data_IF_917620220997
#
_entry.id   IF_917620220997
#
_cell.length_a   1.000
_cell.length_b   1.000
_cell.length_c   1.000
_cell.angle_alpha   90.00
_cell.angle_beta   90.00
_cell.angle_gamma   90.00
#
_symmetry.space_group_name_H-M   'P 1'
#
loop_
_entity.id
_entity.type
_entity.pdbx_description
1 polymer ?
#
# COMPACT_ATOMS: atom_id res chain seq x y z
N UNK A 1 31.10 -7.00 -33.33
CA UNK A 1 29.91 -6.65 -33.18
C UNK A 1 29.10 -7.80 -32.16
N UNK A 2 28.75 -6.73 -31.15
CA UNK A 2 27.81 -7.44 -30.16
C UNK A 2 26.27 -7.56 -30.65
N UNK A 3 25.56 -8.86 -31.11
CA UNK A 3 24.05 -9.30 -31.32
C UNK A 3 23.70 -8.54 -30.55
N UNK A 4 22.28 -7.60 -30.98
CA UNK A 4 21.55 -6.68 -30.35
C UNK A 4 20.12 -7.05 -30.07
N UNK A 5 19.97 -7.87 -29.94
CA UNK A 5 18.97 -9.06 -29.64
C UNK A 5 18.61 -10.19 -29.51
N UNK A 6 19.48 -10.80 -27.37
CA UNK A 6 19.10 -11.89 -26.83
C UNK A 6 17.63 -11.93 -26.57
N UNK A 7 17.07 -13.26 -26.98
CA UNK A 7 15.89 -13.74 -26.29
C UNK A 7 15.62 -13.77 -24.81
N UNK A 8 14.62 -13.33 -24.43
CA UNK A 8 14.08 -13.39 -23.05
C UNK A 8 14.34 -14.41 -22.24
N UNK A 9 14.13 -15.35 -22.90
CA UNK A 9 14.44 -16.65 -22.30
C UNK A 9 16.03 -17.48 -22.25
N UNK A 10 16.52 -16.54 -23.28
CA UNK A 10 18.17 -17.03 -22.62
C UNK A 10 18.69 -16.07 -21.55
N UNK A 11 17.98 -14.73 -21.47
CA UNK A 11 18.33 -13.74 -19.97
C UNK A 11 17.66 -14.27 -18.84
N UNK A 12 16.25 -15.20 -18.92
CA UNK A 12 15.93 -15.97 -17.40
C UNK A 12 16.87 -17.44 -17.08
N UNK A 13 17.68 -18.25 -18.54
CA UNK A 13 18.27 -19.29 -18.02
C UNK A 13 19.84 -19.33 -17.25
N UNK A 14 20.40 -17.87 -17.77
CA UNK A 14 21.83 -17.52 -17.52
C UNK A 14 21.78 -17.05 -16.23
N UNK A 15 20.76 -16.29 -15.67
CA UNK A 15 20.49 -15.83 -14.12
C UNK A 15 20.04 -16.98 -12.88
N UNK A 16 19.78 -17.79 -12.58
CA UNK A 16 19.95 -18.88 -11.81
C UNK A 16 20.63 -18.66 -10.59
N UNK A 17 20.63 -17.27 -9.64
CA UNK A 17 22.02 -16.93 -8.81
C UNK A 17 21.52 -15.55 -8.18
N UNK A 18 20.47 -14.91 -8.36
CA UNK A 18 19.35 -13.92 -7.53
C UNK A 18 20.04 -12.79 -7.84
N UNK A 19 20.91 -12.62 -8.66
CA UNK A 19 21.63 -11.18 -9.45
C UNK A 19 20.58 -10.72 -10.21
N UNK A 20 19.57 -11.28 -10.60
CA UNK A 20 18.39 -10.20 -11.38
C UNK A 20 17.62 -9.82 -10.53
N UNK A 21 16.73 -10.95 -9.54
CA UNK A 21 15.98 -9.89 -8.32
C UNK A 21 16.58 -9.01 -7.78
N UNK A 22 17.96 -9.43 -6.92
CA UNK A 22 19.14 -8.30 -6.34
C UNK A 22 18.98 -6.64 -7.77
N UNK A 23 19.67 -7.06 -8.19
CA UNK A 23 19.07 -6.05 -9.48
C UNK A 23 18.20 -5.12 -9.91
N UNK A 24 16.66 -5.95 -10.00
CA UNK A 24 15.51 -5.54 -9.94
C UNK A 24 15.04 -4.44 -8.47
N UNK A 25 15.47 -5.46 -7.55
CA UNK A 25 15.36 -4.86 -6.05
C UNK A 25 16.08 -3.23 -6.07
N UNK A 26 17.06 -3.26 -6.66
CA UNK A 26 18.46 -2.58 -6.48
C UNK A 26 18.55 -1.36 -7.48
N UNK A 27 17.96 -1.64 -8.53
CA UNK A 27 17.49 -0.90 -9.71
C UNK A 27 16.40 0.26 -9.88
N UNK A 28 15.18 -0.33 -9.58
CA UNK A 28 14.10 -0.23 -10.12
C UNK A 28 12.90 -0.23 -9.44
N UNK A 29 12.78 -1.28 -9.13
CA UNK A 29 11.49 -1.80 -8.29
C UNK A 29 11.34 -1.39 -7.14
N UNK A 30 10.68 -0.39 -6.26
CA UNK A 30 9.72 -0.29 -5.62
C UNK A 30 8.31 -1.06 -6.13
N UNK A 31 7.86 -1.87 -5.38
CA UNK A 31 7.18 -2.91 -5.93
C UNK A 31 6.12 -2.01 -5.51
N UNK A 32 4.75 -1.72 -6.15
CA UNK A 32 3.48 -1.59 -5.48
C UNK A 32 3.13 -2.49 -5.02
N UNK A 33 2.62 -2.81 -3.82
CA UNK A 33 2.37 -3.35 -3.16
C UNK A 33 0.54 -3.49 -3.08
N UNK A 34 -0.15 -4.83 -3.79
CA UNK A 34 -1.33 -5.50 -3.86
C UNK A 34 -1.77 -6.37 -3.39
N UNK A 35 -1.30 -6.27 -1.91
CA UNK A 35 -1.15 -7.72 -0.96
C UNK A 35 -2.61 -8.11 -0.98
N UNK A 36 -4.29 -7.93 -0.85
CA UNK A 36 -5.33 -8.27 -1.12
C UNK A 36 -5.42 -8.52 -2.94
N UNK A 37 -5.20 -7.91 -4.05
CA UNK A 37 -5.25 -8.29 -5.23
C UNK A 37 -4.30 -9.68 -5.88
N UNK A 38 -2.89 -9.33 -5.71
CA UNK A 38 -1.85 -10.10 -6.35
C UNK A 38 -1.97 -11.58 -5.58
N UNK A 39 -2.06 -11.35 -4.10
CA UNK A 39 -2.08 -12.49 -3.06
C UNK A 39 -3.05 -13.59 -3.22
N UNK A 40 -4.32 -12.83 -2.42
CA UNK A 40 -5.00 -13.15 -1.98
C UNK A 40 -6.38 -12.94 -3.24
N UNK A 41 -6.76 -12.54 -3.93
CA UNK A 41 -7.70 -12.67 -5.10
C UNK A 41 -7.26 -13.76 -6.26
N UNK A 42 -6.12 -13.33 -7.24
CA UNK A 42 -5.89 -13.58 -8.05
C UNK A 42 -4.92 -14.86 -8.06
N UNK A 43 -4.49 -15.09 -6.83
CA UNK A 43 -3.64 -15.90 -6.66
C UNK A 43 -2.40 -16.43 -7.27
N UNK A 44 -1.73 -14.92 -7.85
CA UNK A 44 -0.53 -14.61 -8.27
C UNK A 44 0.79 -14.70 -7.70
N UNK A 45 0.78 -15.11 -6.21
CA UNK A 45 1.42 -14.95 -5.04
C UNK A 45 1.49 -14.61 -4.09
N UNK A 46 2.13 -14.24 -2.77
CA UNK A 46 1.85 -13.32 -1.90
C UNK A 46 3.37 -12.68 -1.76
N UNK A 47 3.69 -11.39 -2.13
CA UNK A 47 5.19 -10.75 -2.08
C UNK A 47 5.32 -10.54 -0.80
N UNK A 48 6.19 -11.51 -0.23
CA UNK A 48 6.93 -11.10 1.62
C UNK A 48 7.96 -10.07 1.39
N UNK A 49 7.50 -9.04 2.14
CA UNK A 49 8.46 -8.03 2.69
C UNK A 49 9.63 -8.74 3.21
N UNK A 50 9.74 -9.51 4.05
CA UNK A 50 10.77 -10.04 5.14
C UNK A 50 11.77 -10.69 3.76
N UNK A 51 11.31 -11.61 2.89
CA UNK A 51 12.02 -12.06 2.34
C UNK A 51 12.65 -11.36 1.16
N UNK A 52 11.78 -10.41 0.49
CA UNK A 52 12.50 -9.43 -0.37
C UNK A 52 13.39 -8.73 0.48
N UNK A 53 13.64 -8.45 1.69
CA UNK A 53 14.87 -8.23 2.18
C UNK A 53 15.86 -8.53 2.79
N UNK A 54 15.71 -9.97 2.72
CA UNK A 54 16.69 -10.94 2.72
C UNK A 54 17.64 -10.76 1.54
N UNK A 55 17.18 -10.40 0.48
CA UNK A 55 18.03 -10.52 -0.99
C UNK A 55 18.27 -8.98 -0.85
N UNK A 56 17.74 -8.04 -0.86
CA UNK A 56 17.39 -6.48 -0.84
C UNK A 56 17.13 -5.73 0.96
N UNK A 57 17.98 -5.89 1.36
CA UNK A 57 17.73 -5.27 2.70
C UNK A 57 17.35 -3.77 2.75
N UNK A 58 17.64 -3.02 2.31
CA UNK A 58 16.80 -1.46 2.38
C UNK A 58 15.70 -1.65 1.34
N UNK A 59 15.13 -2.45 0.76
CA UNK A 59 13.82 -2.71 0.33
C UNK A 59 13.07 -1.83 0.39
N UNK A 60 12.47 -1.01 -0.30
CA UNK A 60 11.28 -0.52 -0.06
C UNK A 60 9.84 -0.59 -0.62
N UNK A 61 8.57 -0.30 -0.42
CA UNK A 61 7.48 -0.66 -1.34
C UNK A 61 6.67 0.44 -1.42
N UNK A 62 5.66 0.58 -2.11
CA UNK A 62 5.01 1.31 -1.79
C UNK A 62 3.31 0.87 -2.23
N UNK A 63 2.36 1.69 -1.76
CA UNK A 63 1.03 1.18 -1.65
C UNK A 63 0.12 1.09 -3.17
N UNK A 64 -0.99 0.33 -3.27
CA UNK A 64 -1.72 0.82 -4.68
C UNK A 64 -2.94 0.03 -4.36
N UNK A 65 -4.02 0.19 -5.01
CA UNK A 65 -5.24 -0.05 -4.89
C UNK A 65 -5.80 -1.09 -6.16
N UNK A 66 -4.79 -1.22 -6.81
CA UNK A 66 -5.07 -2.21 -8.59
C UNK A 66 -6.47 -1.25 -9.10
N UNK A 67 -6.98 -2.51 -9.85
CA UNK A 67 -8.09 -2.29 -10.59
C UNK A 67 -9.70 -2.29 -9.61
N UNK A 68 -10.34 -1.07 -9.88
CA UNK A 68 -11.55 -0.86 -8.61
C UNK A 68 -13.02 -1.44 -9.40
N UNK A 69 -13.00 -2.99 -9.94
CA UNK A 69 -13.73 -3.52 -10.40
C UNK A 69 -14.17 -4.93 -9.64
N UNK A 70 -13.34 -5.10 -8.54
CA UNK A 70 -13.49 -6.65 -7.54
C UNK A 70 -13.13 -6.27 -6.34
N UNK A 71 -12.70 -4.77 -5.84
CA UNK A 71 -12.32 -4.36 -4.37
C UNK A 71 -12.64 -2.71 -4.45
N UNK A 72 -12.50 -2.47 -3.14
CA UNK A 72 -12.83 -1.04 -2.68
C UNK A 72 -11.48 -0.52 -2.83
N UNK A 73 -11.59 0.75 -2.97
CA UNK A 73 -10.15 1.60 -4.00
C UNK A 73 -9.68 2.82 -2.39
N UNK A 74 -10.17 2.14 -1.26
CA UNK A 74 -9.07 2.72 0.09
C UNK A 74 -8.16 2.27 0.17
N UNK A 75 -7.70 2.98 0.84
CA UNK A 75 -6.20 2.85 1.38
C UNK A 75 -5.63 2.02 2.77
N UNK A 76 -7.13 2.56 3.47
CA UNK A 76 -6.95 2.39 4.82
C UNK A 76 -7.47 1.08 4.69
N UNK A 77 -8.33 0.40 3.85
CA UNK A 77 -8.11 -1.15 4.00
C UNK A 77 -6.77 -2.13 3.20
N UNK A 78 -6.02 -1.27 2.56
CA UNK A 78 -4.92 -1.76 1.67
C UNK A 78 -3.72 -1.88 2.93
N UNK A 79 -3.57 -0.63 3.33
CA UNK A 79 -2.99 -0.84 4.45
C UNK A 79 -3.42 -1.80 5.89
N UNK A 80 -4.19 -2.15 6.04
CA UNK A 80 -4.81 -3.05 6.83
C UNK A 80 -4.42 -4.63 6.09
N UNK A 81 -4.89 -4.76 5.20
CA UNK A 81 -4.47 -6.18 4.34
C UNK A 81 -3.20 -6.38 4.27
N UNK A 82 -2.21 -5.40 4.29
CA UNK A 82 -0.87 -5.55 3.56
C UNK A 82 -0.33 -6.04 5.19
N UNK A 83 -0.32 -5.21 6.12
CA UNK A 83 -0.13 -5.50 7.68
C UNK A 83 -0.53 -6.72 8.30
N UNK A 84 -2.11 -7.45 8.39
CA UNK A 84 -2.09 -8.44 8.34
C UNK A 84 -1.82 -9.62 7.76
N UNK A 85 -1.67 -9.85 6.44
CA UNK A 85 -1.15 -10.49 5.37
C UNK A 85 0.55 -10.86 5.72
N UNK A 86 1.61 -9.90 6.06
CA UNK A 86 2.51 -9.96 6.36
C UNK A 86 3.21 -10.66 7.67
N UNK A 87 1.95 -9.99 8.70
CA UNK A 87 2.08 -11.03 9.80
C UNK A 87 1.78 -12.20 10.02
N UNK A 88 0.85 -12.69 9.06
CA UNK A 88 0.28 -14.23 9.02
C UNK A 88 1.25 -14.55 8.38
N UNK A 89 1.94 -14.12 7.18
CA UNK A 89 3.51 -15.30 6.29
C UNK A 89 4.37 -15.79 7.58
N UNK A 90 4.67 -14.97 8.46
CA UNK A 90 5.57 -15.31 9.52
C UNK A 90 4.89 -15.67 10.39
N UNK A 91 4.02 -15.78 10.92
CA UNK A 91 3.63 -16.82 12.05
C UNK A 91 3.39 -18.21 11.63
N UNK A 92 3.13 -18.30 9.77
CA UNK A 92 3.02 -19.30 9.07
C UNK A 92 4.05 -19.93 8.58
N UNK A 93 5.75 -19.27 8.66
CA UNK A 93 6.59 -19.21 8.14
C UNK A 93 7.09 -19.91 9.83
N UNK A 94 6.88 -19.77 10.95
CA UNK A 94 7.53 -19.72 12.10
C UNK A 94 6.23 -20.04 13.19
N UNK A 95 5.54 -20.77 13.26
CA UNK A 95 4.35 -21.17 14.19
C UNK A 95 4.77 -20.65 15.56
N UNK A 96 5.68 -21.55 16.28
CA UNK A 96 6.62 -21.66 17.74
C UNK A 96 7.13 -20.61 18.10
N UNK A 97 8.14 -20.35 17.15
CA UNK A 97 8.76 -18.66 17.36
C UNK A 97 7.98 -17.77 17.66
N UNK A 98 6.71 -17.48 17.34
CA UNK A 98 6.20 -16.43 17.48
C UNK A 98 5.38 -16.35 18.71
N UNK A 99 4.77 -17.73 18.61
CA UNK A 99 3.65 -17.79 20.08
C UNK A 99 4.45 -17.94 21.72
N UNK A 100 5.53 -18.49 21.33
CA UNK A 100 6.03 -19.01 22.87
C UNK A 100 7.31 -17.11 23.17
N UNK A 101 7.81 -17.24 21.95
CA UNK A 101 8.92 -15.83 21.89
C UNK A 101 7.83 -14.52 22.16
N UNK A 102 6.62 -14.00 21.74
CA UNK A 102 5.67 -13.44 22.21
C UNK A 102 5.75 -13.17 23.54
N UNK A 103 5.25 -14.35 24.48
CA UNK A 103 5.33 -14.23 25.96
C UNK A 103 6.37 -14.18 26.82
N UNK A 104 7.82 -14.32 26.15
CA UNK A 104 9.02 -13.98 26.63
C UNK A 104 9.67 -12.77 26.29
N UNK A 105 9.84 -12.56 24.85
CA UNK A 105 10.46 -11.03 24.25
C UNK A 105 9.19 -10.83 23.46
N UNK A 106 7.70 -10.04 23.73
CA UNK A 106 7.42 -9.29 22.42
C UNK A 106 8.14 -8.50 20.73
N UNK A 107 9.08 -8.32 21.80
CA UNK A 107 10.22 -7.52 21.05
C UNK A 107 10.86 -8.12 19.42
N UNK A 108 11.39 -9.50 20.27
CA UNK A 108 12.26 -10.26 19.20
C UNK A 108 11.11 -11.31 18.16
N UNK A 109 9.89 -11.42 19.02
CA UNK A 109 8.42 -12.13 18.15
C UNK A 109 8.60 -11.08 16.63
N UNK A 110 8.38 -9.85 16.97
CA UNK A 110 8.15 -8.74 15.96
C UNK A 110 9.75 -8.65 15.12
N UNK A 111 11.02 -8.88 15.57
CA UNK A 111 12.19 -8.29 14.66
C UNK A 111 11.45 -9.01 13.30
N UNK A 112 11.90 -7.79 12.28
CA UNK A 112 11.95 -8.03 11.06
C UNK A 112 10.37 -7.94 10.38
N UNK A 113 9.85 -8.03 11.49
CA UNK A 113 8.21 -7.86 10.58
C UNK A 113 7.69 -6.24 10.40
N UNK A 114 7.21 -6.17 9.38
CA UNK A 114 6.49 -4.90 8.91
C UNK A 114 6.24 -4.67 10.15
N UNK A 115 6.08 -2.91 10.40
CA UNK A 115 5.10 -1.50 11.21
C UNK A 115 4.69 -0.90 10.72
N UNK A 116 3.58 -0.36 11.95
CA UNK A 116 2.32 0.87 11.40
C UNK A 116 2.81 1.66 10.45
N UNK A 117 4.42 1.64 10.79
CA UNK A 117 5.03 2.88 10.12
C UNK A 117 5.28 3.29 8.89
N UNK A 118 5.86 1.58 8.53
CA UNK A 118 6.19 1.23 7.45
C UNK A 118 5.10 1.77 6.26
N UNK A 119 4.01 0.58 6.84
CA UNK A 119 2.79 0.84 5.90
C UNK A 119 2.22 1.96 5.98
N UNK A 120 1.80 2.78 6.66
CA UNK A 120 2.10 4.67 6.38
C UNK A 120 3.20 5.04 5.66
N UNK A 121 4.40 4.87 5.84
CA UNK A 121 4.78 5.42 4.70
C UNK A 121 5.13 4.99 3.19
N UNK A 122 4.62 3.60 2.72
CA UNK A 122 4.41 3.06 1.56
C UNK A 122 2.78 3.60 1.28
N UNK A 123 2.28 3.92 1.93
CA UNK A 123 0.88 4.77 1.71
C UNK A 123 1.12 6.49 1.60
N UNK A 124 2.61 6.68 1.67
CA UNK A 124 2.05 8.63 1.43
C UNK A 124 3.85 8.33 0.99
N UNK A 125 4.85 8.65 1.90
CA UNK A 125 6.49 9.01 1.51
C UNK A 125 6.66 7.95 0.37
N UNK A 126 6.99 6.86 0.16
CA UNK A 126 7.25 5.43 -0.64
C UNK A 126 6.41 6.03 -1.71
N UNK A 127 5.07 5.96 -1.79
CA UNK A 127 4.11 5.86 -2.78
C UNK A 127 4.58 7.15 -3.42
N UNK A 128 5.08 8.47 -3.02
CA UNK A 128 6.03 9.80 -3.22
C UNK A 128 7.02 9.37 -4.21
N UNK A 129 7.57 8.72 -3.56
CA UNK A 129 8.96 8.39 -4.10
C UNK A 129 8.81 7.61 -5.48
N UNK A 130 8.25 6.48 -5.21
CA UNK A 130 7.73 5.75 -7.18
C UNK A 130 7.10 6.39 -7.94
N UNK A 131 6.28 7.71 -7.41
CA UNK A 131 5.85 8.23 -8.92
C UNK A 131 7.03 9.69 -9.23
N UNK A 132 8.11 9.51 -8.59
CA UNK A 132 9.12 10.53 -8.45
C UNK A 132 8.51 11.88 -8.19
N UNK A 133 7.47 11.94 -7.43
CA UNK A 133 7.09 13.15 -6.88
C UNK A 133 7.49 13.33 -5.42
N UNK A 134 8.34 12.68 -5.32
CA UNK A 134 9.02 13.27 -3.59
C UNK A 134 9.45 14.80 -3.13
N UNK A 135 9.74 15.55 -4.42
CA UNK A 135 10.28 16.60 -4.21
C UNK A 135 8.97 17.89 -4.29
N UNK A 136 7.96 16.71 -4.25
CA UNK A 136 6.45 17.89 -4.23
C UNK A 136 5.12 17.51 -2.96
N UNK A 137 5.46 15.85 -2.71
CA UNK A 137 4.13 16.02 -1.99
C UNK A 137 5.04 14.45 -1.03
N UNK A 138 3.98 13.72 -0.38
CA UNK A 138 4.25 12.49 0.69
C UNK A 138 4.90 12.69 1.95
N UNK A 139 5.25 14.03 2.11
CA UNK A 139 5.54 14.04 4.20
C UNK A 139 5.45 15.65 3.72
N UNK A 140 4.90 16.11 5.17
CA UNK A 140 4.63 17.37 5.53
C UNK A 140 6.15 17.90 5.88
N UNK A 141 6.52 18.76 5.01
CA UNK A 141 7.80 19.29 5.16
C UNK A 141 7.80 20.85 4.63
N UNK A 142 8.40 21.71 5.01
CA UNK A 142 8.52 23.30 4.01
C UNK A 142 8.87 23.46 2.53
N UNK A 143 7.93 23.68 1.98
CA UNK A 143 8.18 23.51 -0.12
C UNK A 143 7.39 22.76 -0.37
N UNK A 144 6.74 21.97 -0.10
CA UNK A 144 5.99 20.88 -0.77
C UNK A 144 4.85 21.15 -0.84
N UNK A 145 3.63 20.96 -1.88
CA UNK A 145 1.93 20.96 -2.08
C UNK A 145 1.52 20.84 -0.73
N UNK A 146 0.87 21.45 -0.35
CA UNK A 146 -0.53 20.92 1.05
C UNK A 146 -1.36 19.97 0.65
N UNK A 147 -1.03 18.80 0.47
CA UNK A 147 -1.81 17.89 0.19
C UNK A 147 -1.71 16.86 1.66
N UNK A 148 -2.96 16.93 2.10
CA UNK A 148 -3.16 16.53 3.55
C UNK A 148 -4.96 15.80 4.00
N UNK A 149 -4.87 14.59 4.74
CA UNK A 149 -5.45 14.39 5.12
C UNK A 149 -5.87 14.52 6.39
N UNK A 150 -6.95 15.32 6.57
CA UNK A 150 -7.11 15.06 8.51
C UNK A 150 -8.64 13.90 8.45
N UNK A 151 -7.83 13.63 9.64
CA UNK A 151 -8.71 12.01 10.32
C UNK A 151 -9.55 12.56 11.60
N UNK A 152 -10.37 12.35 11.75
CA UNK A 152 -10.63 12.29 13.20
C UNK A 152 -10.78 11.08 14.22
N UNK A 153 -9.71 10.84 15.28
CA UNK A 153 -9.31 10.30 15.83
C UNK A 153 -10.30 9.92 17.50
N UNK A 154 -11.44 10.93 17.45
CA UNK A 154 -12.19 10.66 18.16
C UNK A 154 -13.68 9.86 18.48
N UNK A 155 -13.64 9.83 17.19
CA UNK A 155 -14.51 8.69 16.87
C UNK A 155 -14.81 7.28 17.86
N UNK A 156 -16.30 6.86 18.40
CA UNK A 156 -16.43 6.36 19.09
C UNK A 156 -15.73 4.65 19.02
N UNK A 157 -15.47 4.11 17.51
CA UNK A 157 -14.86 3.15 17.25
C UNK A 157 -13.55 3.26 17.24
N UNK A 158 -12.53 4.50 17.18
CA UNK A 158 -11.47 4.33 17.56
C UNK A 158 -10.69 5.02 18.90
N UNK A 159 -11.46 5.94 19.22
CA UNK A 159 -11.24 6.54 20.38
C UNK A 159 -10.83 5.65 21.69
N UNK A 160 -9.84 6.12 22.70
CA UNK A 160 -9.19 6.68 22.91
C UNK A 160 -7.73 6.44 21.94
N UNK A 161 -7.35 7.62 21.22
CA UNK A 161 -6.27 7.06 20.48
C UNK A 161 -4.70 7.26 20.96
N UNK A 162 -3.96 6.30 21.18
CA UNK A 162 -2.88 6.08 22.11
C UNK A 162 -1.85 6.19 21.25
N UNK A 163 -2.11 5.41 19.83
CA UNK A 163 -1.06 5.33 18.80
C UNK A 163 -1.62 5.96 17.36
N UNK A 164 -1.60 7.04 16.78
CA UNK A 164 -2.02 7.02 15.85
C UNK A 164 -1.40 6.60 14.65
N UNK A 165 -0.54 6.26 14.55
CA UNK A 165 -0.17 5.27 13.08
C UNK A 165 -0.41 3.77 13.29
N UNK A 166 -0.40 3.11 14.51
CA UNK A 166 -1.39 2.53 14.60
C UNK A 166 -2.53 2.20 14.21
N UNK A 167 -2.84 3.08 14.47
CA UNK A 167 -4.79 3.21 14.25
C UNK A 167 -5.36 3.38 13.17
N UNK A 168 -4.53 5.07 12.24
CA UNK A 168 -4.38 4.54 10.58
C UNK A 168 -4.69 3.56 10.13
N UNK A 169 -3.42 2.66 10.71
CA UNK A 169 -2.98 1.65 9.43
C UNK A 169 -3.79 0.48 9.64
N UNK A 170 -3.96 0.07 11.13
CA UNK A 170 -4.84 -1.22 11.49
C UNK A 170 -6.61 -0.57 11.76
N UNK A 171 -7.07 0.38 12.10
CA UNK A 171 -8.44 0.30 12.72
C UNK A 171 -9.01 1.45 11.52
N UNK A 172 -8.97 2.43 11.58
CA UNK A 172 -9.18 3.37 10.35
C UNK A 172 -9.76 3.43 9.21
N UNK A 173 -10.83 3.52 8.57
CA UNK A 173 -11.47 3.81 7.16
C UNK A 173 -11.95 5.52 6.92
N UNK A 174 -12.54 4.78 5.77
CA UNK A 174 -13.33 6.35 5.09
C UNK A 174 -13.69 7.39 5.65
N UNK A 175 -14.59 6.49 6.65
CA UNK A 175 -15.39 7.45 7.20
C UNK A 175 -14.87 8.56 8.45
N UNK A 176 -13.98 8.08 8.47
CA UNK A 176 -12.68 8.91 9.75
C UNK A 176 -12.50 10.02 8.77
N UNK A 177 -12.34 10.10 7.42
CA UNK A 177 -11.61 11.08 6.94
C UNK A 177 -12.50 12.58 7.02
N UNK A 178 -11.85 13.23 7.61
CA UNK A 178 -12.86 14.40 7.87
C UNK A 178 -12.84 15.64 6.31
N UNK A 179 -11.48 15.71 6.46
CA UNK A 179 -10.66 17.15 5.31
C UNK A 179 -9.92 16.17 4.86
N UNK A 180 -9.76 16.58 3.42
CA UNK A 180 -8.92 16.39 1.88
C UNK A 180 -8.43 17.67 1.62
N UNK A 181 -7.49 17.96 1.52
CA UNK A 181 -6.64 19.26 0.67
C UNK A 181 -5.63 18.43 0.02
N UNK A 182 -5.68 19.59 -1.59
CA UNK A 182 -4.79 19.09 -2.85
C UNK A 182 -4.40 20.18 -3.44
N UNK A 183 -2.80 20.35 -3.00
CA UNK A 183 -2.20 21.69 -3.09
C UNK A 183 -2.46 23.07 -2.80
N UNK A 184 -3.72 22.34 -1.49
CA UNK A 184 -3.90 23.79 -0.83
C UNK A 184 -5.20 23.46 -0.72
N UNK A 185 -5.79 22.97 -1.88
CA UNK A 185 -7.47 23.52 -1.86
C UNK A 185 -7.89 22.33 -1.21
N UNK A 186 -9.42 22.40 -0.74
CA UNK A 186 -9.98 21.70 -0.16
C UNK A 186 -10.61 21.12 -1.09
N UNK A 187 -10.78 19.29 -1.25
CA UNK A 187 -11.73 18.51 -2.16
C UNK A 187 -12.87 18.04 -0.96
N UNK A 188 -12.37 17.76 0.12
CA UNK A 188 -12.94 17.23 0.89
C UNK A 188 -13.30 18.01 2.33
N UNK A 189 -14.46 18.71 2.90
CA UNK A 189 -14.07 19.39 4.27
C UNK A 189 -15.75 19.19 4.79
N UNK A 190 -15.09 18.87 6.50
CA UNK A 190 -16.20 18.77 7.08
C UNK A 190 -17.11 17.04 6.77
N UNK A 191 -16.58 16.68 6.63
CA UNK A 191 -17.16 14.99 6.29
C UNK A 191 -17.74 15.27 4.55
N UNK A 192 -17.49 16.15 3.66
CA UNK A 192 -18.40 15.91 2.77
C UNK A 192 -17.43 16.62 1.58
N UNK A 193 -17.99 16.21 0.00
CA UNK A 193 -17.00 16.53 -0.59
C UNK A 193 -17.54 17.79 -1.20
N UNK A 194 -16.29 18.54 -2.11
CA UNK A 194 -16.21 20.06 -2.41
C UNK A 194 -16.35 20.11 -3.71
N UNK A 195 -17.49 20.73 -4.26
CA UNK A 195 -17.92 20.97 -5.60
C UNK A 195 -18.05 19.81 -6.35
N UNK A 196 -18.79 19.18 -5.85
CA UNK A 196 -19.22 17.58 -6.33
C UNK A 196 -20.48 17.20 -6.00
N UNK A 197 -21.50 17.01 -7.42
CA UNK A 197 -22.81 16.88 -7.26
C UNK A 197 -22.46 15.24 -7.66
N UNK A 198 -22.66 14.45 -6.16
CA UNK A 198 -22.98 13.04 -6.37
C UNK A 198 -24.02 12.28 -7.41
N UNK A 199 -25.19 13.02 -6.99
CA UNK A 199 -26.28 12.50 -7.88
C UNK A 199 -25.78 12.31 -9.49
N UNK A 200 -25.53 13.44 -9.72
CA UNK A 200 -25.20 13.50 -11.06
C UNK A 200 -23.70 12.67 -11.30
N UNK A 201 -22.42 12.27 -10.39
CA UNK A 201 -22.03 11.20 -10.93
C UNK A 201 -22.33 10.09 -11.17
N UNK A 202 -22.99 9.69 -10.23
CA UNK A 202 -23.91 8.33 -10.02
C UNK A 202 -24.47 8.22 -10.94
N UNK A 203 -25.58 9.17 -11.73
CA UNK A 203 -26.12 8.71 -13.17
C UNK A 203 -25.16 8.72 -14.30
N UNK A 204 -23.99 9.61 -14.37
CA UNK A 204 -22.90 9.12 -15.56
C UNK A 204 -22.48 7.74 -15.36
N UNK A 205 -22.41 7.58 -14.51
CA UNK A 205 -21.47 5.80 -13.87
C UNK A 205 -22.50 5.14 -14.29
N UNK A 206 -24.17 5.04 -14.19
CA UNK A 206 -25.15 4.49 -14.36
C UNK A 206 -25.16 3.83 -15.65
N UNK A 207 -25.21 5.36 -16.45
CA UNK A 207 -25.33 5.37 -17.91
C UNK A 207 -24.16 4.62 -18.65
N UNK A 208 -22.66 4.79 -18.08
CA UNK A 208 -21.63 4.26 -18.73
C UNK A 208 -21.98 2.56 -18.47
N UNK A 209 -22.03 2.18 -17.28
CA UNK A 209 -22.44 0.88 -17.10
C UNK A 209 -23.47 0.47 -18.14
N UNK A 210 -24.33 0.45 -18.29
CA UNK A 210 -25.77 0.09 -19.15
C UNK A 210 -25.03 0.14 -20.98
N UNK A 211 -23.87 1.17 -21.08
CA UNK A 211 -23.93 1.65 -22.25
C UNK A 211 -22.77 0.47 -22.70
N UNK A 212 -22.04 -0.23 -21.81
CA UNK A 212 -21.44 -1.39 -21.72
C UNK A 212 -21.78 -2.68 -21.93
N UNK A 213 -22.81 -2.59 -21.02
CA UNK A 213 -23.99 -4.13 -21.07
C UNK A 213 -24.29 -4.46 -22.17
N UNK A 214 -24.72 -3.03 -22.56
CA UNK A 214 -25.66 -3.50 -24.10
C UNK A 214 -24.64 -3.96 -25.38
N UNK A 215 -23.43 -3.84 -25.32
CA UNK A 215 -22.14 -4.56 -25.98
C UNK A 215 -22.50 -5.73 -25.97
N UNK A 216 -22.56 -6.05 -25.35
CA UNK A 216 -22.37 -7.93 -24.93
C UNK A 216 -23.63 -8.69 -25.20
#
# INVERSE_FOLDING_TARGET
MTKTTMDLTELLQKHDQGDLLRSIAEAVLQLMMESDVDGLMMGMGTPSVERLRRIAPNYRYSLSVDVPTNQGTDMFSKMRALFMLQRSLRTQADPEACLFTFFQDPAACRDGMITAREVLEAATVEGARANGLLGRTGTLSRGKQADIVLLDARRIDVGPMNDPIGLVATAMDTSHVDSVMVAGDFRKRDGALVGVDVARVLSEAEASRDAVLGRL
#
